data_IF_542950693286
#
_entry.id   IF_542950693286
#
_cell.length_a   1.000
_cell.length_b   1.000
_cell.length_c   1.000
_cell.angle_alpha   90.00
_cell.angle_beta   90.00
_cell.angle_gamma   90.00
#
_symmetry.space_group_name_H-M   'P 1'
#
loop_
_entity.id
_entity.type
_entity.pdbx_description
1 polymer ?
#
# COMPACT_ATOMS: atom_id res chain seq x y z
N UNK A 1 -8.17 69.42 -26.98
CA UNK A 1 -8.99 68.69 -26.22
C UNK A 1 -9.74 67.50 -26.84
N UNK A 2 -10.12 66.99 -28.08
CA UNK A 2 -10.29 65.62 -28.46
C UNK A 2 -9.54 64.92 -28.46
N UNK A 3 -8.02 64.77 -28.61
CA UNK A 3 -7.22 63.56 -28.37
C UNK A 3 -7.14 63.09 -27.08
N UNK A 4 -7.67 63.73 -25.58
CA UNK A 4 -7.46 63.86 -24.38
C UNK A 4 -8.60 62.38 -23.85
N UNK A 5 -9.88 62.89 -24.60
CA UNK A 5 -10.64 62.04 -24.37
C UNK A 5 -10.73 60.56 -24.98
N UNK A 6 -10.35 60.45 -26.26
CA UNK A 6 -10.15 59.69 -26.33
C UNK A 6 -9.13 58.55 -26.42
N UNK A 7 -8.12 59.10 -25.24
CA UNK A 7 -7.17 58.34 -24.56
C UNK A 7 -7.92 57.95 -23.25
N UNK A 8 -8.57 59.01 -23.41
CA UNK A 8 -9.42 58.04 -21.29
C UNK A 8 -10.36 57.18 -21.88
N UNK A 9 -11.35 57.14 -23.01
CA UNK A 9 -12.17 56.53 -23.04
C UNK A 9 -11.46 54.73 -23.35
N UNK A 10 -10.83 55.03 -24.49
CA UNK A 10 -9.56 53.80 -24.87
C UNK A 10 -9.05 52.93 -23.20
N UNK A 11 -8.55 53.92 -22.71
CA UNK A 11 -7.99 53.32 -21.23
C UNK A 11 -9.10 52.74 -20.35
N UNK A 12 -10.32 53.15 -20.12
CA UNK A 12 -11.35 53.02 -19.41
C UNK A 12 -11.75 51.58 -20.15
N UNK A 13 -12.00 51.43 -21.43
CA UNK A 13 -12.65 50.24 -22.42
C UNK A 13 -11.75 48.96 -21.91
N UNK A 14 -10.31 49.18 -22.29
CA UNK A 14 -9.15 48.37 -22.06
C UNK A 14 -8.85 47.84 -20.08
N UNK A 15 -9.51 49.00 -19.55
CA UNK A 15 -9.75 48.40 -17.95
C UNK A 15 -11.08 47.63 -17.56
N UNK A 16 -12.03 48.05 -18.60
CA UNK A 16 -13.34 47.33 -18.24
C UNK A 16 -13.39 45.58 -18.66
N UNK A 17 -12.91 45.45 -20.00
CA UNK A 17 -12.18 44.51 -21.03
C UNK A 17 -11.47 43.71 -20.18
N UNK A 18 -10.20 44.28 -19.63
CA UNK A 18 -9.06 43.51 -18.55
C UNK A 18 -9.92 42.81 -17.52
N UNK A 19 -10.26 43.37 -17.11
CA UNK A 19 -11.08 43.08 -15.29
C UNK A 19 -12.42 41.92 -16.01
N UNK A 20 -12.83 41.39 -17.02
CA UNK A 20 -13.85 40.84 -17.20
C UNK A 20 -13.12 39.02 -17.91
N UNK A 21 -12.01 39.22 -18.01
CA UNK A 21 -11.30 38.37 -18.85
C UNK A 21 -10.22 37.35 -18.04
N UNK A 22 -10.46 37.78 -16.39
CA UNK A 22 -9.35 37.58 -15.58
C UNK A 22 -10.63 36.61 -14.27
N UNK A 23 -11.73 36.80 -14.94
CA UNK A 23 -12.89 36.36 -13.77
C UNK A 23 -13.43 34.99 -14.45
N UNK A 24 -12.67 33.88 -14.40
CA UNK A 24 -12.53 32.63 -13.79
C UNK A 24 -14.59 31.39 -14.33
N UNK A 25 -15.28 31.83 -14.88
CA UNK A 25 -16.40 31.21 -14.74
C UNK A 25 -16.34 30.07 -15.66
N UNK A 26 -15.28 29.81 -17.20
CA UNK A 26 -14.67 28.50 -17.43
C UNK A 26 -14.51 27.37 -16.59
N UNK A 27 -13.35 28.24 -15.36
CA UNK A 27 -13.12 26.99 -13.98
C UNK A 27 -13.78 26.14 -13.35
N UNK A 28 -14.89 26.88 -13.15
CA UNK A 28 -16.00 25.74 -12.39
C UNK A 28 -16.33 25.11 -13.29
N UNK A 29 -16.45 25.11 -14.70
CA UNK A 29 -17.57 24.30 -15.51
C UNK A 29 -16.29 23.05 -15.66
N UNK A 30 -14.42 23.53 -15.86
CA UNK A 30 -13.87 22.57 -15.99
C UNK A 30 -13.42 21.24 -15.20
N UNK A 31 -13.68 22.02 -13.89
CA UNK A 31 -13.37 21.28 -11.86
C UNK A 31 -14.89 20.24 -11.94
N UNK A 32 -15.87 20.10 -12.12
CA UNK A 32 -16.73 19.32 -12.07
C UNK A 32 -16.01 17.80 -12.78
N UNK A 33 -15.68 17.67 -13.91
CA UNK A 33 -15.56 17.04 -15.10
C UNK A 33 -14.25 16.45 -14.37
N UNK A 34 -13.02 17.03 -13.65
CA UNK A 34 -12.16 16.33 -13.01
C UNK A 34 -12.45 15.67 -11.27
N UNK A 35 -13.28 16.20 -11.20
CA UNK A 35 -14.17 15.70 -9.88
C UNK A 35 -14.16 14.18 -10.14
N UNK A 36 -15.74 14.38 -11.11
CA UNK A 36 -16.17 12.77 -11.81
C UNK A 36 -14.85 11.82 -11.81
N UNK A 37 -13.63 12.16 -13.06
CA UNK A 37 -12.76 11.09 -13.16
C UNK A 37 -11.66 10.85 -11.90
N UNK A 38 -11.95 11.76 -10.84
CA UNK A 38 -10.71 11.45 -9.93
C UNK A 38 -11.87 11.04 -8.81
N UNK A 39 -13.10 10.48 -8.86
CA UNK A 39 -13.98 9.73 -8.04
C UNK A 39 -14.21 8.52 -8.83
N UNK A 40 -14.00 8.13 -9.94
CA UNK A 40 -14.18 7.15 -10.58
C UNK A 40 -12.78 6.17 -10.68
N UNK A 41 -11.52 6.74 -11.21
CA UNK A 41 -10.30 6.11 -10.55
C UNK A 41 -10.32 5.50 -9.32
N UNK A 42 -10.71 6.27 -8.09
CA UNK A 42 -11.30 5.70 -6.77
C UNK A 42 -11.90 4.22 -6.42
N UNK A 43 -13.04 4.72 -7.36
CA UNK A 43 -14.15 3.20 -7.47
C UNK A 43 -12.80 2.41 -7.90
N UNK A 44 -11.88 2.53 -9.27
CA UNK A 44 -11.25 1.39 -9.84
C UNK A 44 -10.52 0.96 -9.01
N UNK A 45 -9.94 1.67 -8.18
CA UNK A 45 -9.16 1.27 -6.89
C UNK A 45 -9.48 0.53 -5.80
N UNK A 46 -10.76 0.57 -5.42
CA UNK A 46 -11.67 0.06 -4.94
C UNK A 46 -11.96 -1.22 -5.48
N UNK A 47 -12.06 -1.85 -6.57
CA UNK A 47 -12.28 -2.91 -6.98
C UNK A 47 -10.81 -3.59 -7.30
N UNK A 48 -9.51 -2.88 -7.08
CA UNK A 48 -8.69 -3.78 -6.92
C UNK A 48 -8.47 -4.09 -5.55
N UNK A 49 -8.69 -3.46 -4.82
CA UNK A 49 -8.42 -3.52 -3.28
C UNK A 49 -9.55 -4.65 -3.07
N UNK A 50 -10.37 -4.68 -3.24
CA UNK A 50 -11.58 -6.49 -3.22
C UNK A 50 -10.63 -7.22 -3.49
N UNK A 51 -10.10 -7.35 -5.35
CA UNK A 51 -9.40 -8.69 -5.43
C UNK A 51 -8.38 -8.90 -4.32
N UNK A 52 -7.21 -7.76 -4.00
CA UNK A 52 -6.21 -8.01 -3.38
C UNK A 52 -6.14 -8.77 -1.90
N UNK A 53 -7.88 -8.14 -1.10
CA UNK A 53 -8.61 -8.57 -0.26
C UNK A 53 -8.62 -9.93 0.00
N UNK A 54 -9.67 -10.42 -1.69
CA UNK A 54 -9.58 -12.20 -1.61
C UNK A 54 -8.53 -12.62 -1.77
N UNK A 55 -7.25 -12.46 -2.39
CA UNK A 55 -6.26 -12.91 -2.33
C UNK A 55 -5.51 -13.49 -0.86
N UNK A 56 -5.57 -11.89 -0.37
CA UNK A 56 -5.21 -11.96 1.35
C UNK A 56 -6.13 -12.78 1.95
N UNK A 57 -7.08 -12.82 1.74
CA UNK A 57 -8.07 -14.00 2.89
C UNK A 57 -7.68 -15.46 2.52
N UNK A 58 -7.70 -15.91 1.08
CA UNK A 58 -7.53 -17.32 0.91
C UNK A 58 -5.61 -17.41 1.55
N UNK A 59 -4.63 -16.66 1.64
CA UNK A 59 -3.97 -16.66 2.05
C UNK A 59 -3.78 -16.93 3.57
N UNK A 60 -4.83 -16.54 3.75
CA UNK A 60 -4.33 -16.12 5.76
C UNK A 60 -5.15 -17.87 6.04
N UNK A 61 -5.93 -18.37 5.56
CA UNK A 61 -6.72 -20.00 5.55
C UNK A 61 -5.22 -20.94 6.07
N UNK A 62 -3.77 -20.59 5.11
CA UNK A 62 -3.16 -21.18 5.83
C UNK A 62 -1.74 -20.50 6.21
N UNK A 63 -1.79 -19.19 6.75
CA UNK A 63 -1.34 -18.39 7.32
C UNK A 63 -1.88 -17.50 8.48
N UNK A 64 -1.59 -18.36 9.53
CA UNK A 64 -3.08 -17.49 10.58
C UNK A 64 -2.08 -15.81 11.21
N UNK A 65 -0.89 -15.94 10.90
CA UNK A 65 -0.11 -14.74 10.89
C UNK A 65 -0.82 -13.73 9.99
N UNK A 66 -1.19 -13.43 8.76
CA UNK A 66 -2.02 -13.06 7.28
C UNK A 66 -3.51 -12.65 8.55
N UNK A 67 -3.77 -13.41 9.18
CA UNK A 67 -5.69 -13.64 9.66
C UNK A 67 -5.67 -11.70 10.18
N UNK A 68 -4.99 -11.07 10.42
CA UNK A 68 -5.08 -10.20 11.21
C UNK A 68 -4.67 -8.88 10.24
N UNK A 69 -3.63 -9.16 9.47
CA UNK A 69 -3.90 -8.25 8.13
C UNK A 69 -4.89 -8.12 7.31
N UNK A 70 -5.36 -9.28 6.93
CA UNK A 70 -6.53 -9.37 6.16
C UNK A 70 -7.95 -9.10 7.09
N UNK A 71 -8.21 -8.94 8.65
CA UNK A 71 -9.20 -8.06 8.82
C UNK A 71 -8.80 -6.51 8.94
N UNK A 72 -8.14 -6.09 8.95
CA UNK A 72 -7.31 -4.68 9.10
C UNK A 72 -7.47 -4.28 7.27
N UNK A 73 -6.99 -5.14 6.62
CA UNK A 73 -7.28 -4.52 4.92
C UNK A 73 -9.34 -4.32 4.54
N UNK A 74 -9.91 -5.70 5.30
CA UNK A 74 -11.14 -5.45 5.00
C UNK A 74 -11.96 -4.18 5.76
N UNK A 75 -11.16 -3.50 7.01
CA UNK A 75 -11.85 -2.04 7.41
C UNK A 75 -11.51 -1.32 6.32
N UNK A 76 -10.11 -1.48 5.92
CA UNK A 76 -9.49 -0.22 4.92
C UNK A 76 -10.77 -0.18 3.62
N UNK A 77 -11.14 -1.41 2.96
CA UNK A 77 -11.99 -1.60 2.20
C UNK A 77 -13.56 -1.15 2.07
N UNK A 78 -13.85 -1.84 3.58
CA UNK A 78 -14.97 -0.68 3.78
C UNK A 78 -15.24 0.79 3.95
N UNK A 79 -14.05 1.41 4.67
CA UNK A 79 -13.63 2.53 4.66
C UNK A 79 -13.79 3.42 3.15
N UNK A 80 -13.10 3.06 2.62
CA UNK A 80 -13.31 3.44 1.22
C UNK A 80 -13.91 3.14 0.53
N UNK A 81 -15.44 2.24 0.64
CA UNK A 81 -16.76 2.30 0.34
C UNK A 81 -17.45 3.60 0.20
N UNK A 82 -17.10 3.36 2.16
CA UNK A 82 -17.81 4.92 2.19
C UNK A 82 -17.61 6.19 1.91
N UNK A 83 -16.09 6.33 1.64
CA UNK A 83 -15.59 7.75 1.33
C UNK A 83 -15.90 7.85 -0.15
N UNK A 84 -15.99 6.55 -1.04
CA UNK A 84 -16.49 6.78 -2.16
C UNK A 84 -18.06 7.08 -2.80
N UNK A 85 -18.85 6.50 -1.90
CA UNK A 85 -20.22 7.16 -1.44
C UNK A 85 -20.32 8.42 -1.23
N UNK A 86 -20.06 8.76 -0.11
CA UNK A 86 -19.75 10.33 0.17
C UNK A 86 -19.42 10.60 -0.92
N UNK A 87 -18.43 10.86 -1.65
CA UNK A 87 -18.00 11.45 -2.87
C UNK A 87 -18.75 11.91 -4.10
N UNK A 88 -19.37 10.54 -3.87
CA UNK A 88 -20.30 10.08 -5.35
C UNK A 88 -21.33 11.27 -4.67
N UNK A 89 -22.14 11.73 -4.05
CA UNK A 89 -22.81 12.16 -3.62
C UNK A 89 -22.72 13.51 -3.71
N UNK A 90 -21.30 13.83 -3.75
CA UNK A 90 -21.00 15.25 -3.60
C UNK A 90 -20.82 15.79 -4.89
N UNK A 91 -20.52 14.74 -5.59
CA UNK A 91 -20.32 14.71 -6.88
C UNK A 91 -21.74 15.34 -7.35
N UNK A 92 -22.76 14.30 -7.58
CA UNK A 92 -24.16 14.29 -8.22
C UNK A 92 -25.02 15.75 -7.18
N UNK A 93 -24.91 16.18 -6.32
CA UNK A 93 -25.32 17.79 -5.54
C UNK A 93 -24.22 19.09 -5.94
N UNK A 94 -23.18 18.86 -6.72
CA UNK A 94 -22.16 19.61 -7.94
C UNK A 94 -22.80 19.76 -9.11
N UNK A 95 -22.98 18.79 -9.42
CA UNK A 95 -24.25 18.19 -10.96
C UNK A 95 -25.49 19.41 -10.84
N UNK A 96 -26.59 19.07 -9.50
CA UNK A 96 -27.56 19.46 -9.06
C UNK A 96 -27.89 21.31 -9.41
N UNK A 97 -26.44 21.78 -8.60
CA UNK A 97 -26.48 23.27 -8.23
C UNK A 97 -24.67 23.39 -7.92
N UNK A 98 -24.31 23.65 -9.35
CA UNK A 98 -22.93 24.44 -8.97
C UNK A 98 -22.16 25.41 -7.73
N UNK A 99 -21.47 24.58 -7.18
CA UNK A 99 -21.11 25.87 -6.09
C UNK A 99 -19.97 26.81 -7.03
N UNK A 100 -19.56 27.87 -5.96
CA UNK A 100 -18.31 29.29 -6.37
C UNK A 100 -16.97 28.17 -6.24
N UNK A 101 -16.41 28.32 -6.89
CA UNK A 101 -15.43 28.14 -7.90
C UNK A 101 -14.11 27.66 -6.39
N UNK A 102 -14.09 28.80 -5.64
CA UNK A 102 -13.47 28.55 -3.91
C UNK A 102 -13.87 27.44 -3.01
N UNK A 103 -15.13 27.38 -3.17
CA UNK A 103 -15.68 26.14 -2.74
C UNK A 103 -15.26 24.63 -2.99
N UNK A 104 -15.75 24.54 -4.46
CA UNK A 104 -15.37 23.41 -5.38
C UNK A 104 -14.30 23.23 -5.47
N UNK A 105 -13.08 23.88 -5.11
CA UNK A 105 -11.55 23.56 -5.12
C UNK A 105 -10.83 23.06 -4.27
N UNK A 106 -11.75 23.82 -2.99
CA UNK A 106 -11.49 23.35 -1.37
C UNK A 106 -11.89 21.72 -1.22
N UNK A 107 -13.18 21.51 -1.90
CA UNK A 107 -13.64 20.10 -1.67
C UNK A 107 -12.84 18.93 -3.01
N UNK A 108 -12.46 19.69 -3.89
CA UNK A 108 -11.65 18.40 -4.37
C UNK A 108 -10.24 18.17 -3.65
N UNK A 109 -9.91 19.16 -3.24
CA UNK A 109 -8.80 18.97 -2.35
C UNK A 109 -8.76 17.98 -1.13
N UNK A 110 -9.54 18.17 -0.54
CA UNK A 110 -10.46 17.32 0.41
C UNK A 110 -9.98 16.05 0.01
N UNK A 111 -11.08 15.71 -0.64
CA UNK A 111 -11.58 14.77 -1.83
C UNK A 111 -10.07 13.55 -2.31
N UNK A 112 -9.14 14.30 -2.85
CA UNK A 112 -7.84 14.29 -2.85
C UNK A 112 -7.17 13.72 -2.01
N UNK A 113 -6.92 14.31 -1.07
CA UNK A 113 -6.51 14.06 0.42
C UNK A 113 -6.72 12.69 0.66
N UNK A 114 -8.44 12.36 0.77
CA UNK A 114 -8.72 10.86 1.34
C UNK A 114 -8.36 10.06 0.61
N UNK A 115 -8.48 10.45 -1.12
CA UNK A 115 -7.80 9.23 -1.92
C UNK A 115 -6.46 8.90 -1.79
N UNK A 116 -5.70 9.76 -1.30
CA UNK A 116 -4.26 9.78 -0.76
C UNK A 116 -3.98 8.66 0.40
N UNK A 117 -4.95 9.33 1.18
CA UNK A 117 -5.10 8.78 2.45
C UNK A 117 -5.52 7.02 2.66
N UNK A 118 -6.55 6.66 1.77
CA UNK A 118 -6.74 4.85 1.73
C UNK A 118 -6.26 4.26 0.51
N UNK A 119 -4.96 4.95 -0.35
CA UNK A 119 -3.81 4.45 -1.31
C UNK A 119 -2.60 4.19 0.13
N UNK A 120 -2.30 4.95 0.98
CA UNK A 120 -1.10 4.84 1.81
C UNK A 120 -1.68 3.82 3.03
N UNK A 121 -2.75 3.49 3.16
CA UNK A 121 -3.61 2.19 4.20
C UNK A 121 -2.93 1.29 3.68
N UNK A 122 -3.51 1.50 1.93
CA UNK A 122 -3.23 -0.30 1.71
C UNK A 122 -1.94 -0.40 1.44
N UNK A 123 -1.33 0.13 0.71
CA UNK A 123 0.35 -0.05 0.71
C UNK A 123 1.10 -0.25 2.34
N UNK A 124 0.71 0.72 3.22
CA UNK A 124 1.33 0.17 4.57
C UNK A 124 1.14 -1.46 4.94
N UNK A 125 -0.67 -1.90 4.56
CA UNK A 125 -1.30 -3.07 4.81
C UNK A 125 0.00 -4.20 3.75
N UNK A 126 0.40 -4.05 2.68
CA UNK A 126 1.01 -4.85 2.02
C UNK A 126 2.25 -4.89 2.29
N UNK A 127 2.99 -3.80 3.06
CA UNK A 127 4.05 -4.05 3.50
C UNK A 127 4.39 -5.13 5.00
N UNK A 128 2.91 -5.28 5.20
CA UNK A 128 2.81 -6.07 6.80
C UNK A 128 2.77 -7.25 6.61
N UNK A 129 2.11 -7.45 4.85
CA UNK A 129 2.12 -8.77 4.53
C UNK A 129 3.64 -9.40 3.94
N UNK A 130 4.22 -8.62 3.23
CA UNK A 130 5.62 -8.71 3.01
C UNK A 130 6.45 -9.13 3.95
N UNK A 131 6.42 -8.31 5.34
CA UNK A 131 7.54 -8.27 6.36
C UNK A 131 6.74 -9.19 7.50
N UNK A 132 7.23 -9.95 7.94
CA UNK A 132 6.65 -11.08 9.10
C UNK A 132 6.97 -10.10 10.37
N UNK A 133 8.00 -9.61 10.83
CA UNK A 133 8.05 -8.24 11.84
C UNK A 133 7.13 -7.09 11.92
N UNK A 134 6.50 -6.88 10.66
CA UNK A 134 5.30 -5.79 11.01
C UNK A 134 4.27 -6.51 11.12
N UNK A 135 3.39 -7.52 10.26
CA UNK A 135 2.92 -8.17 10.78
C UNK A 135 3.02 -9.01 12.31
N UNK A 136 3.38 -9.15 13.17
CA UNK A 136 3.88 -9.54 14.43
C UNK A 136 3.69 -8.36 15.56
N UNK A 137 3.48 -7.20 14.68
CA UNK A 137 3.05 -6.34 15.71
C UNK A 137 1.67 -4.99 15.64
N UNK A 138 1.49 -6.08 15.04
CA UNK A 138 -0.31 -6.16 14.36
C UNK A 138 -0.98 -7.35 15.25
N UNK A 139 -0.53 -8.07 15.88
CA UNK A 139 -0.99 -9.15 16.31
C UNK A 139 -1.70 -8.58 18.07
N UNK A 140 -2.90 -9.24 18.19
CA UNK A 140 -3.34 -9.20 19.58
C UNK A 140 -2.53 -9.54 20.45
N UNK A 141 -1.81 -8.67 21.54
CA UNK A 141 -1.21 -8.90 22.97
C UNK A 141 0.29 -8.58 22.27
N UNK A 142 0.90 -8.02 21.12
CA UNK A 142 2.10 -7.22 21.20
C UNK A 142 2.34 -6.05 21.38
N UNK A 143 1.61 -5.44 22.89
CA UNK A 143 1.50 -4.43 23.22
C UNK A 143 2.37 -4.91 24.90
N UNK A 144 1.88 -5.78 25.10
CA UNK A 144 2.40 -6.39 27.02
C UNK A 144 3.91 -6.90 26.37
N UNK A 145 4.07 -7.18 24.82
CA UNK A 145 5.77 -7.86 24.89
C UNK A 145 6.82 -6.28 24.50
N UNK A 146 6.08 -5.01 24.23
CA UNK A 146 6.21 -3.49 23.72
C UNK A 146 6.24 -3.11 25.41
N UNK A 147 5.51 -3.28 26.46
CA UNK A 147 5.22 -2.40 27.75
C UNK A 147 6.65 -3.10 28.70
N UNK A 148 7.13 -4.16 27.98
CA UNK A 148 7.78 -4.90 28.82
C UNK A 148 9.32 -4.20 28.06
N UNK A 149 9.53 -4.32 26.95
CA UNK A 149 10.60 -3.84 26.90
C UNK A 149 10.79 -2.19 26.53
N UNK A 150 9.58 -1.21 26.78
CA UNK A 150 9.48 -0.11 26.96
C UNK A 150 9.82 0.42 28.53
N UNK A 151 10.64 0.48 29.19
CA UNK A 151 11.25 1.24 30.14
C UNK A 151 12.50 1.73 28.84
N UNK A 152 11.91 2.68 28.17
CA UNK A 152 12.56 3.98 27.67
C UNK A 152 11.38 4.98 27.20
N UNK A 153 11.99 6.69 27.68
CA UNK A 153 11.22 7.68 27.41
C UNK A 153 10.21 7.79 26.19
N UNK A 154 9.50 8.08 26.76
CA UNK A 154 8.28 8.50 25.49
C UNK A 154 8.95 9.96 24.91
N UNK A 155 9.08 10.18 24.04
CA UNK A 155 8.39 10.83 22.68
C UNK A 155 8.94 10.20 20.92
N UNK A 156 8.35 10.25 20.81
CA UNK A 156 8.25 10.13 19.32
C UNK A 156 7.10 10.71 18.34
N UNK A 157 7.64 12.13 17.92
CA UNK A 157 6.74 13.19 17.37
C UNK A 157 5.84 12.54 16.61
N UNK A 158 4.68 12.65 16.39
CA UNK A 158 3.16 12.32 15.59
C UNK A 158 3.72 13.37 14.44
N UNK A 159 3.97 12.98 13.48
CA UNK A 159 3.66 13.54 12.08
C UNK A 159 2.78 14.30 11.54
N UNK A 160 3.10 15.57 11.77
CA UNK A 160 1.76 16.50 11.50
C UNK A 160 2.17 16.86 10.09
N UNK A 161 1.30 17.01 8.91
CA UNK A 161 1.49 17.34 7.65
C UNK A 161 1.23 18.60 7.78
N UNK A 162 1.96 19.52 8.24
CA UNK A 162 1.73 21.07 8.12
C UNK A 162 2.30 21.80 7.13
N UNK A 163 1.72 21.27 5.60
CA UNK A 163 2.95 22.19 4.84
C UNK A 163 1.44 22.37 3.95
N UNK A 164 0.29 23.95 4.18
CA UNK A 164 -0.67 24.35 3.26
C UNK A 164 -1.01 25.56 3.29
N UNK A 165 0.98 26.56 3.36
CA UNK A 165 0.77 27.91 3.36
C UNK A 165 0.81 28.33 1.79
N UNK A 166 -0.41 28.84 1.69
CA UNK A 166 -0.65 30.08 1.24
C UNK A 166 -0.21 30.04 -0.90
N UNK A 167 -1.15 30.20 -1.99
CA UNK A 167 -0.79 31.46 -2.77
C UNK A 167 0.40 30.55 -3.93
N UNK A 168 -0.15 30.03 -4.12
CA UNK A 168 0.13 29.93 -5.99
C UNK A 168 -1.39 29.31 -6.50
N UNK A 169 -1.35 29.66 -7.48
CA UNK A 169 -3.19 29.67 -8.76
C UNK A 169 -1.62 28.49 -9.59
N UNK A 170 -2.17 26.97 -9.64
CA UNK A 170 -1.89 26.11 -10.83
C UNK A 170 -3.15 25.22 -10.68
N UNK A 171 -4.33 25.29 -11.27
CA UNK A 171 -4.50 23.99 -11.62
C UNK A 171 -3.42 22.81 -12.56
N UNK A 172 -3.61 21.71 -12.08
CA UNK A 172 -2.40 20.84 -12.38
C UNK A 172 -1.27 20.75 -11.80
N UNK A 173 -1.57 19.20 -10.69
CA UNK A 173 -0.66 18.61 -11.08
C UNK A 173 -1.33 16.99 -11.11
N UNK A 174 -2.74 16.90 -10.72
CA UNK A 174 -3.44 15.56 -10.67
C UNK A 174 -3.55 14.72 -12.02
N UNK A 175 -3.05 15.31 -13.05
CA UNK A 175 -2.68 14.40 -14.47
C UNK A 175 -1.63 13.56 -14.65
N UNK A 176 -0.11 13.90 -14.01
CA UNK A 176 1.10 13.55 -14.70
C UNK A 176 1.81 12.77 -13.08
N UNK A 177 1.70 12.94 -12.03
CA UNK A 177 2.98 11.97 -11.40
C UNK A 177 1.84 10.53 -10.79
N UNK A 178 0.33 10.26 -10.91
CA UNK A 178 -0.28 9.10 -10.30
C UNK A 178 -0.95 8.06 -10.92
N UNK A 179 -0.87 8.05 -11.92
CA UNK A 179 -1.41 7.30 -13.39
C UNK A 179 -0.47 6.16 -13.43
N UNK A 180 1.31 6.68 -12.87
CA UNK A 180 2.48 5.48 -13.20
C UNK A 180 3.15 5.07 -11.66
N UNK A 181 2.62 5.15 -11.14
CA UNK A 181 2.68 4.10 -9.47
C UNK A 181 3.31 2.37 -9.96
N UNK A 182 2.59 2.49 -11.29
CA UNK A 182 2.30 1.04 -11.76
C UNK A 182 3.70 0.44 -11.86
N UNK A 183 4.56 1.23 -12.44
CA UNK A 183 6.37 0.94 -12.60
C UNK A 183 7.01 0.41 -11.14
N UNK A 184 6.54 0.14 -10.37
CA UNK A 184 7.11 -0.10 -9.15
C UNK A 184 6.93 -0.56 -7.84
N UNK A 185 5.27 -0.45 -7.85
CA UNK A 185 4.66 -1.12 -6.41
C UNK A 185 4.22 -2.50 -6.68
N UNK A 186 5.26 -3.10 -5.84
CA UNK A 186 4.70 -4.94 -5.76
C UNK A 186 3.03 -5.17 -5.49
N UNK A 187 2.59 -6.14 -6.18
CA UNK A 187 0.82 -6.74 -5.87
C UNK A 187 1.26 -7.54 -5.08
N UNK A 188 -0.18 -7.71 -4.28
CA UNK A 188 -0.27 -8.26 -3.32
C UNK A 188 0.19 -9.90 -3.93
N UNK A 189 -0.05 -10.05 -4.78
CA UNK A 189 0.15 -11.92 -5.08
C UNK A 189 1.93 -11.87 -5.06
N UNK A 190 2.82 -10.71 -5.72
CA UNK A 190 4.26 -10.93 -5.74
C UNK A 190 4.81 -10.76 -3.94
N UNK A 191 3.60 -10.26 -3.03
CA UNK A 191 4.15 -9.89 -1.90
C UNK A 191 3.89 -10.68 -1.16
N UNK A 192 2.83 -11.70 -1.67
CA UNK A 192 2.69 -12.79 -1.08
C UNK A 192 3.42 -14.11 -1.33
N UNK A 193 4.06 -14.63 -2.50
CA UNK A 193 4.65 -14.99 -3.66
C UNK A 193 6.40 -14.81 -2.91
N UNK A 194 6.89 -13.57 -2.16
CA UNK A 194 7.85 -13.43 -1.90
C UNK A 194 8.06 -13.61 -0.14
N UNK A 195 6.83 -13.28 0.61
CA UNK A 195 6.62 -13.72 1.52
C UNK A 195 6.95 -15.75 2.02
N UNK A 196 6.60 -16.28 0.76
CA UNK A 196 6.48 -17.53 0.68
C UNK A 196 7.84 -18.00 0.57
N UNK A 197 9.01 -17.67 -0.38
CA UNK A 197 10.29 -17.75 -0.97
C UNK A 197 10.45 -17.86 0.61
N UNK A 198 10.95 -16.32 1.49
CA UNK A 198 11.40 -16.00 2.59
C UNK A 198 10.98 -17.60 3.64
N UNK A 199 10.02 -17.93 3.73
CA UNK A 199 9.56 -18.95 4.61
C UNK A 199 10.27 -20.31 4.28
N UNK A 200 10.49 -20.47 2.85
CA UNK A 200 10.96 -21.94 2.33
C UNK A 200 12.91 -22.13 2.62
N UNK A 201 13.20 -20.47 2.75
CA UNK A 201 14.42 -20.27 2.85
C UNK A 201 14.89 -20.28 4.69
N UNK A 202 14.19 -19.80 5.27
CA UNK A 202 14.01 -19.83 7.04
C UNK A 202 13.84 -21.53 7.05
N UNK A 203 13.24 -22.34 6.64
CA UNK A 203 13.19 -23.97 7.08
C UNK A 203 14.17 -24.84 6.66
N UNK A 204 15.31 -24.39 6.16
CA UNK A 204 16.50 -24.82 5.32
C UNK A 204 17.65 -24.88 6.96
N UNK A 205 17.57 -25.40 7.77
CA UNK A 205 18.72 -25.75 8.65
C UNK A 205 20.15 -25.56 7.74
N UNK A 206 20.66 -24.35 8.11
CA UNK A 206 21.71 -24.43 7.69
C UNK A 206 23.04 -25.55 8.21
N UNK A 207 23.03 -26.57 7.41
CA UNK A 207 23.86 -27.44 7.47
C UNK A 207 25.05 -27.29 7.33
N UNK A 208 25.62 -26.26 9.00
CA UNK A 208 26.90 -26.08 8.94
C UNK A 208 28.18 -27.04 9.23
N UNK A 209 27.94 -27.85 8.21
CA UNK A 209 28.92 -28.50 8.22
C UNK A 209 30.22 -28.35 7.92
N UNK A 210 30.80 -28.62 9.28
CA UNK A 210 32.33 -28.32 8.94
C UNK A 210 32.94 -28.86 8.34
N UNK A 211 34.69 -28.28 8.29
CA UNK A 211 35.95 -29.44 8.35
C UNK A 211 36.94 -28.67 8.04
N UNK A 212 38.11 -28.38 8.74
CA UNK A 212 39.18 -28.05 8.62
C UNK A 212 39.79 -27.23 9.81
N UNK A 213 40.67 -28.30 10.96
CA UNK A 213 41.34 -29.38 10.77
C UNK A 213 42.46 -29.14 11.90
N UNK A 214 41.96 -30.73 12.35
CA UNK A 214 41.94 -30.51 13.94
C UNK A 214 43.56 -31.67 13.68
N UNK A 215 44.72 -31.37 13.89
CA UNK A 215 46.56 -31.79 14.06
C UNK A 215 46.55 -32.92 14.87
N UNK A 216 47.12 -33.87 14.19
CA UNK A 216 47.83 -34.88 14.86
C UNK A 216 46.97 -35.94 16.26
N UNK A 217 47.50 -37.32 15.54
CA UNK A 217 48.55 -38.25 16.26
C UNK A 217 48.45 -39.62 15.62
N UNK A 218 49.75 -40.06 14.82
CA UNK A 218 50.73 -41.04 15.25
C UNK A 218 49.41 -42.56 15.59
N UNK A 219 49.82 -43.47 14.28
CA UNK A 219 50.75 -44.38 14.90
C UNK A 219 50.36 -46.36 14.80
N UNK A 220 50.40 -46.83 13.52
CA UNK A 220 50.23 -48.30 13.06
C UNK A 220 50.42 -49.47 13.89
N UNK A 221 49.74 -50.22 13.23
CA UNK A 221 49.63 -51.07 12.05
C UNK A 221 48.79 -52.51 12.37
N UNK A 222 48.11 -52.49 11.23
CA UNK A 222 47.41 -54.28 10.61
C UNK A 222 48.32 -55.41 11.34
N UNK A 223 47.74 -56.69 12.01
CA UNK A 223 46.73 -57.05 10.40
C UNK A 223 45.67 -58.47 10.68
N UNK A 224 45.51 -58.43 9.48
CA UNK A 224 44.64 -60.06 9.23
C UNK A 224 43.33 -60.45 9.01
N UNK A 225 42.82 -60.87 7.43
CA UNK A 225 42.01 -62.17 7.68
C UNK A 225 41.25 -63.04 8.59
N UNK A 226 39.83 -63.28 8.14
CA UNK A 226 38.99 -64.03 8.76
C UNK A 226 38.02 -64.71 7.38
N UNK A 227 38.13 -65.45 6.74
CA UNK A 227 37.05 -65.99 5.72
C UNK A 227 36.42 -66.96 6.31
N UNK A 228 34.67 -66.77 6.23
CA UNK A 228 33.94 -68.50 5.85
C UNK A 228 32.96 -67.93 6.62
N UNK A 229 31.64 -67.64 5.53
CA UNK A 229 30.84 -69.16 5.10
C UNK A 229 29.74 -69.18 5.62
N UNK A 230 28.89 -69.91 4.91
CA UNK A 230 27.27 -70.61 5.73
C UNK A 230 26.73 -69.82 6.50
N UNK A 231 25.13 -70.00 6.42
CA UNK A 231 24.52 -70.82 5.50
C UNK A 231 23.15 -70.73 4.96
N UNK A 232 22.19 -71.02 4.57
CA UNK A 232 21.02 -71.49 3.95
C UNK A 232 20.04 -71.00 4.75
N UNK A 233 18.58 -71.98 4.49
CA UNK A 233 17.35 -72.01 4.96
C UNK A 233 16.10 -70.62 5.09
N UNK A 234 15.30 -70.21 4.72
CA UNK A 234 13.85 -71.18 4.33
C UNK A 234 13.58 -71.13 5.37
N UNK A 235 11.75 -70.94 5.01
CA UNK A 235 10.45 -70.63 6.30
C UNK A 235 9.52 -69.59 5.52
N UNK A 236 8.98 -69.37 4.67
CA UNK A 236 7.63 -70.34 4.68
C UNK A 236 6.32 -69.18 5.40
N UNK A 237 5.15 -69.47 4.12
CA UNK A 237 4.01 -68.33 4.67
C UNK A 237 3.04 -68.70 6.02
N UNK A 238 2.67 -68.10 6.34
CA UNK A 238 0.98 -68.24 7.07
C UNK A 238 -0.09 -67.09 6.09
N UNK A 239 -1.07 -67.44 5.41
CA UNK A 239 -2.57 -67.15 5.12
C UNK A 239 -2.88 -66.72 6.35
N UNK A 240 -4.27 -66.31 5.88
CA UNK A 240 -5.38 -66.30 6.90
C UNK A 240 -5.36 -65.23 8.04
N UNK A 241 -6.98 -64.88 8.29
CA UNK A 241 -8.42 -65.05 7.63
C UNK A 241 -8.77 -64.00 7.11
#
# INVERSE_FOLDING_TARGET
MVRATVAVVAAAAVLLSGCRTYGRYDAQEKMLPEMRQSVQLFASDLERARADLDLLRQAAQSDSALRVVAEEYDRAVERHEEILDENQQLVDRFEENLPDYRRMHRTLGATLSEHRAARNRYRSLLKAVRYPSVTQRMAPGADSARAQRRALPDSLPQARDEAYTEGRYFVAPIFYERLQSTTGEMTMRQALAERRQRRSQQGRPQRRGGASEGEQRRGLPEPASGSAASDTADGEAATSP
#
